data_IF_394457474433
#
_entry.id   IF_394457474433
#
_cell.length_a   1.000
_cell.length_b   1.000
_cell.length_c   1.000
_cell.angle_alpha   90.00
_cell.angle_beta   90.00
_cell.angle_gamma   90.00
#
_symmetry.space_group_name_H-M   'P 1'
#
loop_
_entity.id
_entity.type
_entity.pdbx_description
1 polymer ?
#
# COMPACT_ATOMS: atom_id res chain seq x y z
N UNK A 1 4.80 36.00 18.85
CA UNK A 1 4.80 34.66 18.65
C UNK A 1 3.40 34.29 17.93
N UNK A 2 3.30 33.72 16.62
CA UNK A 2 2.38 32.89 16.11
C UNK A 2 1.95 31.70 17.01
N UNK A 3 0.20 31.81 17.49
CA UNK A 3 0.32 30.99 18.16
C UNK A 3 0.45 29.45 16.85
N UNK A 4 0.67 28.28 17.93
CA UNK A 4 1.17 27.00 16.91
C UNK A 4 0.24 26.38 16.66
N UNK A 5 -1.20 26.82 16.67
CA UNK A 5 -2.44 26.79 16.00
C UNK A 5 -2.42 27.48 14.53
N UNK A 6 -2.29 28.95 14.40
CA UNK A 6 -1.93 29.52 13.45
C UNK A 6 -0.79 28.90 12.78
N UNK A 7 0.22 28.43 12.50
CA UNK A 7 1.43 27.58 12.41
C UNK A 7 0.45 26.42 11.42
N UNK A 8 -0.08 25.68 12.26
CA UNK A 8 -0.68 24.43 11.34
C UNK A 8 -1.70 24.69 10.70
N UNK A 9 -2.42 25.65 11.24
CA UNK A 9 -3.88 26.24 10.15
C UNK A 9 -3.30 26.56 8.51
N UNK A 10 -1.86 26.99 8.54
CA UNK A 10 -1.68 27.46 7.26
C UNK A 10 -0.70 26.96 6.60
N UNK A 11 -1.57 26.92 5.43
CA UNK A 11 -1.39 26.10 4.20
C UNK A 11 -0.08 26.47 2.94
N UNK A 12 0.55 27.58 3.55
CA UNK A 12 1.21 28.34 2.39
C UNK A 12 2.41 27.86 2.54
N UNK A 13 3.32 27.50 3.91
CA UNK A 13 4.46 26.78 3.89
C UNK A 13 4.97 25.28 3.34
N UNK A 14 6.37 25.80 2.46
CA UNK A 14 7.25 24.56 1.89
C UNK A 14 6.77 23.21 2.47
N UNK A 15 6.36 22.96 2.36
CA UNK A 15 6.28 21.28 3.09
C UNK A 15 6.79 20.44 3.99
N UNK A 16 8.05 20.73 3.61
CA UNK A 16 9.76 20.33 4.55
C UNK A 16 9.58 21.33 5.49
N UNK A 17 9.56 22.92 5.01
CA UNK A 17 9.52 23.79 6.17
C UNK A 17 8.65 23.33 7.30
N UNK A 18 7.11 23.33 6.84
CA UNK A 18 6.05 23.06 7.76
C UNK A 18 6.27 22.15 8.88
N UNK A 19 7.48 20.98 8.44
CA UNK A 19 7.18 20.02 9.20
C UNK A 19 8.04 20.34 10.15
N UNK A 20 9.54 21.14 10.23
CA UNK A 20 10.32 21.40 10.99
C UNK A 20 10.19 22.54 12.38
N UNK A 21 8.73 23.23 11.57
CA UNK A 21 8.71 24.11 12.62
C UNK A 21 7.39 23.77 13.61
N UNK A 22 6.70 22.41 12.65
CA UNK A 22 5.87 21.72 14.28
C UNK A 22 6.28 20.59 14.52
N UNK A 23 7.60 20.45 14.18
CA UNK A 23 8.30 19.28 15.05
C UNK A 23 8.47 20.13 16.52
N UNK A 24 8.82 20.93 16.13
CA UNK A 24 9.83 22.31 17.11
C UNK A 24 8.67 22.66 18.17
N UNK A 25 7.43 22.98 17.13
CA UNK A 25 6.10 23.33 18.07
C UNK A 25 6.09 22.22 19.12
N UNK A 26 5.83 21.20 18.57
CA UNK A 26 5.06 20.22 18.97
C UNK A 26 6.30 19.85 20.61
N UNK A 27 7.59 19.78 20.30
CA UNK A 27 8.59 19.53 21.23
C UNK A 27 8.26 20.09 22.21
N UNK A 28 8.39 21.66 22.20
CA UNK A 28 8.15 22.62 23.33
C UNK A 28 6.57 22.75 23.79
N UNK A 29 5.57 22.29 23.58
CA UNK A 29 4.59 22.03 24.09
C UNK A 29 4.33 20.67 25.52
N UNK A 30 3.63 21.13 26.24
CA UNK A 30 2.43 20.08 27.31
C UNK A 30 2.37 19.13 26.42
N UNK A 31 2.10 17.73 27.37
CA UNK A 31 1.56 16.72 26.80
C UNK A 31 0.26 16.77 26.23
N UNK A 32 -0.49 17.66 27.46
CA UNK A 32 -1.35 17.93 27.29
C UNK A 32 -2.16 18.95 25.69
N UNK A 33 -0.91 20.22 25.84
CA UNK A 33 -1.21 21.00 24.45
C UNK A 33 -0.33 19.95 22.94
N UNK A 34 0.04 19.46 22.96
CA UNK A 34 0.49 18.04 22.06
C UNK A 34 -1.19 17.74 21.96
N UNK A 35 -2.09 16.84 22.83
CA UNK A 35 -2.90 16.23 22.48
C UNK A 35 -3.93 17.44 22.08
N UNK A 36 -4.40 18.52 22.01
CA UNK A 36 -5.15 19.34 22.14
C UNK A 36 -4.58 19.97 20.42
N UNK A 37 -3.67 19.92 19.94
CA UNK A 37 -3.07 19.82 18.92
C UNK A 37 -3.28 18.99 17.59
N UNK A 38 -2.72 18.13 18.12
CA UNK A 38 -3.29 16.57 17.19
C UNK A 38 -4.81 16.39 16.89
N UNK A 39 -5.62 16.72 18.05
CA UNK A 39 -7.06 16.41 17.53
C UNK A 39 -7.68 18.04 16.74
N UNK A 40 -6.47 18.75 16.83
CA UNK A 40 -7.27 20.35 16.07
C UNK A 40 -6.97 19.78 14.41
N UNK A 41 -5.64 19.11 13.94
CA UNK A 41 -5.22 19.29 13.02
C UNK A 41 -4.66 17.52 12.65
N UNK A 42 -5.26 16.40 12.90
CA UNK A 42 -4.68 15.47 12.59
C UNK A 42 -3.93 15.04 11.44
N UNK A 43 -4.74 15.62 10.06
CA UNK A 43 -4.00 14.88 8.78
C UNK A 43 -2.79 15.88 8.66
N UNK A 44 -1.93 17.12 9.27
CA UNK A 44 -1.14 17.68 9.10
C UNK A 44 -0.14 17.12 10.01
N UNK A 45 -0.32 17.00 11.35
CA UNK A 45 0.69 16.31 12.37
C UNK A 45 0.88 14.61 11.56
N UNK A 46 -0.24 13.89 11.55
CA UNK A 46 0.32 12.76 10.59
C UNK A 46 1.28 12.77 9.61
N UNK A 47 1.01 13.80 8.30
CA UNK A 47 2.00 13.93 7.46
C UNK A 47 3.17 14.53 7.77
N UNK A 48 3.74 14.93 9.37
CA UNK A 48 4.47 15.52 9.82
C UNK A 48 5.50 14.18 10.45
N UNK A 49 5.01 13.37 10.73
CA UNK A 49 5.70 11.81 11.37
C UNK A 49 6.87 11.06 10.03
N UNK A 50 6.30 11.56 8.66
CA UNK A 50 6.82 11.05 7.95
C UNK A 50 8.11 11.75 7.44
N UNK A 51 8.38 12.76 8.52
CA UNK A 51 9.89 13.41 8.50
C UNK A 51 10.20 13.10 10.14
N UNK A 52 11.82 12.94 9.80
CA UNK A 52 12.29 12.65 11.35
C UNK A 52 12.64 14.01 11.76
N UNK A 53 11.57 13.93 13.23
CA UNK A 53 12.27 13.48 14.45
C UNK A 53 11.28 13.04 15.07
N UNK A 54 10.04 12.85 14.77
CA UNK A 54 9.03 12.84 15.88
C UNK A 54 8.58 11.50 15.57
N UNK A 55 9.47 10.59 15.16
CA UNK A 55 8.53 9.21 15.02
C UNK A 55 8.39 8.22 15.86
N UNK A 56 9.03 8.37 17.45
CA UNK A 56 8.31 7.42 18.30
C UNK A 56 7.57 7.65 19.27
N UNK A 57 7.40 9.44 19.24
CA UNK A 57 6.28 10.15 19.80
C UNK A 57 4.73 9.27 18.54
N UNK A 58 5.10 9.27 17.35
CA UNK A 58 3.88 8.88 16.37
C UNK A 58 3.71 7.56 16.97
N UNK A 59 4.39 7.09 16.77
CA UNK A 59 3.75 5.03 16.94
C UNK A 59 3.55 4.94 18.14
N UNK A 60 3.69 5.87 19.20
CA UNK A 60 3.53 5.65 20.38
C UNK A 60 1.75 6.09 20.33
N UNK A 61 1.55 7.10 19.88
CA UNK A 61 0.12 7.46 19.78
C UNK A 61 -0.52 7.67 18.43
N UNK A 62 -0.02 6.83 17.61
CA UNK A 62 -0.47 7.10 15.71
C UNK A 62 -2.05 5.86 16.17
N UNK A 63 -2.15 5.19 16.93
CA UNK A 63 -3.77 4.40 17.14
C UNK A 63 -4.76 5.11 17.72
N UNK A 64 -4.00 6.50 18.66
CA UNK A 64 -5.20 7.70 19.02
C UNK A 64 -5.65 8.82 18.17
N UNK A 65 -4.50 9.12 17.47
CA UNK A 65 -4.63 9.89 16.06
C UNK A 65 -5.14 9.69 15.14
N UNK A 66 -5.22 8.44 14.93
CA UNK A 66 -6.62 7.59 13.98
C UNK A 66 -8.08 7.87 14.54
N UNK A 67 -8.47 8.32 15.70
CA UNK A 67 -9.42 8.11 16.57
C UNK A 67 -9.78 9.61 15.94
N UNK A 68 -9.22 10.40 15.79
CA UNK A 68 -9.23 11.98 15.89
C UNK A 68 -9.78 12.64 14.31
N UNK A 69 -9.28 11.32 13.12
CA UNK A 69 -9.52 11.69 11.88
C UNK A 69 -10.62 11.09 11.21
N UNK A 70 -11.82 12.05 10.74
CA UNK A 70 -12.56 11.15 10.45
C UNK A 70 -12.54 10.70 8.84
N UNK A 71 -13.62 10.27 8.57
CA UNK A 71 -13.58 9.01 7.27
C UNK A 71 -13.74 10.34 6.06
N UNK A 72 -13.73 11.55 6.33
CA UNK A 72 -13.83 12.84 5.15
C UNK A 72 -12.70 12.97 4.75
N UNK A 73 -11.52 12.54 6.02
CA UNK A 73 -10.10 12.94 5.82
C UNK A 73 -9.38 12.09 5.27
N UNK A 74 -9.49 11.07 5.15
CA UNK A 74 -8.37 9.94 4.58
C UNK A 74 -8.22 10.44 2.82
N UNK A 75 -8.92 10.43 2.23
CA UNK A 75 -8.62 11.25 0.84
C UNK A 75 -7.65 12.33 0.59
N UNK A 76 -7.29 13.04 1.74
CA UNK A 76 -6.65 14.45 1.75
C UNK A 76 -5.64 13.79 2.52
N UNK A 77 -5.40 13.00 3.30
CA UNK A 77 -4.19 12.12 3.96
C UNK A 77 -3.62 11.28 2.78
N UNK A 78 -4.16 10.68 2.14
CA UNK A 78 -3.81 9.57 1.12
C UNK A 78 -2.95 10.36 0.13
N UNK A 79 -4.04 11.92 -0.57
CA UNK A 79 -3.10 12.65 -1.36
C UNK A 79 -1.86 13.22 -1.02
N UNK A 80 -1.46 13.49 0.23
CA UNK A 80 -0.77 14.05 0.39
C UNK A 80 0.39 13.35 1.04
N UNK A 81 0.12 12.14 1.55
CA UNK A 81 0.98 11.08 1.37
C UNK A 81 1.66 10.38 0.22
N UNK A 82 1.33 10.42 -0.65
CA UNK A 82 1.53 9.84 -2.07
C UNK A 82 2.41 10.63 -2.35
N UNK A 83 1.55 12.29 -2.84
CA UNK A 83 2.37 13.36 -3.48
C UNK A 83 4.08 13.34 -2.73
N UNK A 84 3.99 13.39 -1.28
CA UNK A 84 5.12 13.25 -0.77
C UNK A 84 6.26 12.11 -0.77
N UNK A 85 5.58 10.92 -1.02
CA UNK A 85 6.94 9.65 -1.42
C UNK A 85 6.75 9.45 -2.97
N UNK A 86 6.27 10.30 -4.09
CA UNK A 86 6.45 10.71 -5.16
C UNK A 86 7.69 11.84 -5.03
N UNK A 87 7.84 12.91 -4.65
CA UNK A 87 8.06 14.00 -4.90
C UNK A 87 9.85 14.39 -3.62
N UNK A 88 9.21 13.57 -2.53
CA UNK A 88 10.51 14.17 -1.58
C UNK A 88 11.97 13.16 -1.80
N UNK A 89 11.70 12.47 -3.02
CA UNK A 89 13.37 11.46 -3.03
C UNK A 89 13.36 10.39 -1.29
N UNK A 90 12.44 10.70 -0.67
CA UNK A 90 12.55 10.24 0.61
C UNK A 90 11.57 9.11 1.39
N UNK A 91 11.28 7.42 1.45
CA UNK A 91 10.58 6.90 1.12
C UNK A 91 11.08 6.04 3.09
N UNK A 92 10.00 5.93 3.71
CA UNK A 92 10.17 5.54 5.02
C UNK A 92 9.44 3.79 4.82
N UNK A 93 9.72 2.82 4.63
CA UNK A 93 9.39 1.45 4.56
C UNK A 93 8.44 0.99 5.84
N UNK A 94 9.34 0.97 6.50
CA UNK A 94 8.83 0.46 8.37
C UNK A 94 7.79 1.24 9.02
N UNK A 95 7.90 3.06 8.79
CA UNK A 95 6.84 3.92 9.03
C UNK A 95 5.87 3.51 8.54
N UNK A 96 5.97 3.64 7.26
CA UNK A 96 4.46 3.46 6.22
C UNK A 96 4.12 1.74 6.94
N UNK A 97 4.15 0.99 7.10
CA UNK A 97 4.10 -0.45 7.49
C UNK A 97 3.30 0.25 8.80
N UNK A 98 3.81 0.34 9.63
CA UNK A 98 3.38 0.54 11.06
C UNK A 98 2.18 1.58 10.86
N UNK A 99 2.41 2.20 10.43
CA UNK A 99 1.41 3.21 9.82
C UNK A 99 -0.38 2.72 9.57
N UNK A 100 0.33 1.60 8.43
CA UNK A 100 -0.95 1.34 7.49
C UNK A 100 -1.19 0.14 8.09
N UNK A 101 -0.44 -0.72 9.29
CA UNK A 101 -0.92 -1.86 10.41
C UNK A 101 -2.00 -1.17 11.24
N UNK A 102 -1.88 -0.19 11.92
CA UNK A 102 -2.64 1.07 12.58
C UNK A 102 -3.29 1.28 12.46
N UNK A 103 -3.52 1.60 10.67
CA UNK A 103 -4.92 2.41 10.35
C UNK A 103 -6.30 1.73 10.48
N UNK A 104 -7.34 2.23 10.55
CA UNK A 104 -8.79 1.93 10.39
C UNK A 104 -9.61 0.95 9.21
N UNK A 105 -10.16 0.32 9.74
CA UNK A 105 -10.08 -0.58 8.49
C UNK A 105 -11.04 0.08 7.44
N UNK A 106 -11.80 0.98 7.33
CA UNK A 106 -12.56 2.00 6.79
C UNK A 106 -11.33 2.82 6.02
N UNK A 107 -10.43 3.46 6.28
CA UNK A 107 -9.50 3.73 5.89
C UNK A 107 -8.46 2.92 4.73
N UNK A 108 -8.51 1.55 5.27
CA UNK A 108 -7.86 0.72 4.20
C UNK A 108 -8.85 0.51 3.03
N UNK A 109 -10.33 0.14 2.95
CA UNK A 109 -11.23 0.32 2.09
C UNK A 109 -11.15 1.79 0.90
N UNK A 110 -10.75 2.63 1.92
CA UNK A 110 -10.57 3.58 1.41
C UNK A 110 -9.34 4.24 0.35
N UNK A 111 -7.98 3.57 1.01
CA UNK A 111 -7.15 3.05 0.23
C UNK A 111 -6.85 2.34 -0.98
N UNK A 112 -7.96 1.39 -1.31
CA UNK A 112 -8.29 0.26 -2.45
C UNK A 112 -9.28 0.94 -3.17
N UNK A 113 -10.19 1.39 -2.84
CA UNK A 113 -11.38 2.71 -3.52
C UNK A 113 -11.37 3.41 -3.99
N UNK A 114 -10.84 4.64 -3.61
CA UNK A 114 -11.12 5.96 -3.69
C UNK A 114 -9.60 5.81 -4.96
N UNK A 115 -10.33 7.33 -6.02
CA UNK A 115 -8.80 7.80 -6.74
C UNK A 115 -8.52 9.15 -6.19
N UNK A 116 -7.44 9.12 -6.31
CA UNK A 116 -6.90 10.81 -6.49
C UNK A 116 -7.88 11.49 -7.46
N UNK A 117 -7.32 12.72 -7.25
CA UNK A 117 -8.01 14.08 -8.20
C UNK A 117 -7.33 13.89 -9.56
N UNK A 118 -6.18 13.06 -9.81
CA UNK A 118 -5.91 12.60 -11.42
C UNK A 118 -6.71 11.15 -11.97
N UNK A 119 -7.63 10.72 -11.20
CA UNK A 119 -8.45 9.55 -11.42
C UNK A 119 -7.53 8.41 -11.34
N UNK A 120 -5.92 8.44 -10.40
CA UNK A 120 -5.60 7.05 -10.40
C UNK A 120 -5.78 6.68 -8.79
N UNK A 121 -6.23 5.32 -8.22
CA UNK A 121 -6.32 4.86 -7.46
C UNK A 121 -4.75 5.37 -6.55
N UNK A 122 -5.48 5.81 -5.15
CA UNK A 122 -4.49 5.81 -4.45
C UNK A 122 -2.95 4.66 -4.53
N UNK A 123 -3.78 3.47 -3.73
CA UNK A 123 -3.29 2.08 -3.58
C UNK A 123 -2.18 2.14 -4.82
N UNK A 124 -2.66 2.18 -6.58
CA UNK A 124 -1.51 1.91 -7.44
C UNK A 124 -0.14 3.26 -7.18
N UNK A 125 -0.35 4.66 -6.40
CA UNK A 125 1.04 5.31 -6.30
C UNK A 125 1.41 4.60 -5.38
N UNK A 126 0.96 4.05 -4.24
CA UNK A 126 1.83 3.30 -3.31
C UNK A 126 2.52 2.00 -3.88
N UNK A 127 1.52 1.48 -4.32
CA UNK A 127 2.65 0.39 -5.04
C UNK A 127 3.44 0.37 -6.00
N UNK A 128 3.25 1.60 -7.00
CA UNK A 128 4.14 2.59 -7.94
C UNK A 128 5.78 2.64 -7.15
N UNK A 129 5.63 3.05 -5.98
CA UNK A 129 6.74 3.16 -4.92
C UNK A 129 7.63 1.67 -5.08
N UNK A 130 7.00 1.27 -4.06
CA UNK A 130 7.05 0.17 -3.76
C UNK A 130 7.68 -0.98 -4.61
N UNK A 131 7.22 -0.85 -5.65
CA UNK A 131 8.17 -1.43 -6.86
C UNK A 131 9.66 -1.05 -7.17
N UNK A 132 9.34 0.42 -7.42
CA UNK A 132 10.49 1.18 -7.78
C UNK A 132 11.19 0.79 -7.06
N UNK A 133 11.05 0.95 -5.41
CA UNK A 133 12.17 0.60 -4.56
C UNK A 133 12.41 -0.67 -3.97
N UNK A 134 11.94 -2.06 -4.76
CA UNK A 134 11.97 -3.41 -4.13
C UNK A 134 11.42 -3.55 -2.87
N UNK A 135 10.65 -2.62 -2.18
CA UNK A 135 10.16 -3.38 -0.76
C UNK A 135 8.69 -4.09 -0.81
N UNK A 136 9.43 -5.20 -0.53
CA UNK A 136 8.42 -6.40 -0.69
C UNK A 136 7.38 -7.05 0.70
N UNK A 137 7.89 -6.14 1.65
CA UNK A 137 7.60 -5.95 2.80
C UNK A 137 6.31 -5.16 2.84
N UNK A 138 6.40 -3.69 2.66
CA UNK A 138 5.49 -3.15 2.51
C UNK A 138 3.86 -3.45 1.31
N UNK A 139 4.53 -4.25 0.49
CA UNK A 139 2.92 -5.02 -0.30
C UNK A 139 2.85 -5.68 0.64
N UNK A 140 2.93 -6.82 1.46
CA UNK A 140 2.98 -7.92 2.20
C UNK A 140 2.35 -7.51 3.20
N UNK A 141 2.30 -6.31 3.97
CA UNK A 141 1.72 -5.30 4.79
C UNK A 141 0.41 -5.14 3.97
N UNK A 142 0.37 -4.34 2.84
CA UNK A 142 -1.06 -3.75 2.33
C UNK A 142 -1.77 -5.09 2.62
N UNK A 143 -1.22 -5.99 1.18
CA UNK A 143 -2.34 -7.11 1.06
C UNK A 143 -2.88 -8.14 2.02
N UNK A 144 -1.88 -8.01 3.43
CA UNK A 144 -2.36 -9.13 4.49
C UNK A 144 -3.50 -8.05 4.97
N UNK A 145 -3.33 -7.10 5.00
CA UNK A 145 -4.87 -6.15 5.89
C UNK A 145 -5.63 -5.96 5.23
N UNK A 146 -5.69 -6.14 4.33
CA UNK A 146 -7.20 -5.89 3.44
C UNK A 146 -7.75 -7.69 3.46
N UNK A 147 -9.15 -6.57 2.75
CA UNK A 147 -10.31 -8.36 3.29
C UNK A 147 -9.88 -8.75 1.67
N UNK A 148 -10.68 -10.25 1.74
CA UNK A 148 -9.96 -10.72 0.57
C UNK A 148 -10.71 -10.42 -0.57
N UNK A 149 -11.66 -9.61 -0.57
CA UNK A 149 -12.74 -8.98 -2.30
C UNK A 149 -11.62 -7.97 -2.18
N UNK A 150 -10.86 -7.02 -1.27
CA UNK A 150 -10.33 -5.89 -1.64
C UNK A 150 -9.00 -6.13 -2.51
N UNK A 151 -8.21 -7.16 -1.78
CA UNK A 151 -7.11 -7.62 -2.56
C UNK A 151 -7.17 -8.08 -3.81
N UNK A 152 -8.42 -8.54 -4.60
CA UNK A 152 -9.03 -9.38 -5.73
C UNK A 152 -9.09 -8.14 -6.48
N UNK A 153 -9.87 -6.81 -6.01
CA UNK A 153 -10.14 -5.68 -6.74
C UNK A 153 -9.12 -4.89 -7.17
N UNK A 154 -8.21 -5.34 -6.15
CA UNK A 154 -6.57 -3.88 -6.73
C UNK A 154 -5.74 -4.64 -7.52
N UNK A 155 -5.52 -6.05 -7.65
CA UNK A 155 -4.88 -6.50 -8.73
C UNK A 155 -5.78 -6.42 -9.61
N UNK A 156 -6.94 -6.79 -9.90
CA UNK A 156 -7.79 -6.49 -11.70
C UNK A 156 -7.65 -4.82 -11.97
N UNK A 157 -8.11 -3.77 -10.88
CA UNK A 157 -7.47 -2.52 -11.20
C UNK A 157 -6.82 -1.95 -12.39
N UNK A 158 -7.33 -1.30 -13.61
CA UNK A 158 -6.41 -1.36 -14.59
C UNK A 158 -5.06 -0.42 -14.61
N UNK A 159 -4.95 0.77 -13.94
CA UNK A 159 -3.82 1.33 -13.34
C UNK A 159 -2.84 0.52 -12.50
N UNK A 160 -3.49 -1.20 -12.08
CA UNK A 160 -2.55 -1.37 -11.18
C UNK A 160 -1.93 -2.49 -12.38
N UNK A 161 -2.88 -3.20 -13.05
CA UNK A 161 -2.55 -3.89 -14.60
C UNK A 161 -1.48 -2.83 -15.27
N UNK A 162 -1.62 -1.89 -15.58
CA UNK A 162 -0.80 -0.88 -16.22
C UNK A 162 0.87 -0.83 -15.33
N UNK A 163 0.81 -0.74 -14.00
CA UNK A 163 2.02 -1.26 -13.30
C UNK A 163 2.69 -2.42 -13.25
N UNK A 164 1.55 -3.06 -13.27
CA UNK A 164 2.32 -4.90 -13.36
C UNK A 164 3.14 -5.18 -14.95
N UNK A 165 2.52 -4.58 -15.85
CA UNK A 165 3.20 -4.51 -16.90
C UNK A 165 4.63 -3.94 -16.79
N UNK A 166 4.45 -2.81 -16.71
CA UNK A 166 5.65 -1.72 -16.48
C UNK A 166 6.74 -2.58 -15.85
N UNK A 167 6.31 -3.25 -14.42
CA UNK A 167 7.12 -3.96 -13.42
C UNK A 167 7.91 -4.83 -13.73
N UNK A 168 7.43 -5.49 -14.83
CA UNK A 168 7.72 -6.46 -15.85
C UNK A 168 8.66 -6.55 -17.14
N UNK A 169 8.36 -5.41 -17.51
CA UNK A 169 9.05 -5.17 -18.30
C UNK A 169 10.53 -4.50 -17.95
N UNK A 170 10.56 -3.79 -16.83
CA UNK A 170 11.78 -3.39 -16.13
C UNK A 170 12.22 -4.47 -14.77
N UNK A 171 12.09 -5.48 -15.14
CA UNK A 171 12.77 -6.78 -14.45
C UNK A 171 12.57 -6.54 -12.92
N UNK A 172 11.03 -5.84 -12.77
CA UNK A 172 10.47 -6.18 -11.03
C UNK A 172 9.71 -7.11 -11.24
N UNK A 173 9.46 -8.21 -11.94
CA UNK A 173 8.32 -8.84 -12.16
C UNK A 173 8.32 -9.87 -10.60
N UNK A 174 9.43 -9.93 -9.89
CA UNK A 174 9.21 -10.96 -8.75
C UNK A 174 8.72 -9.98 -8.22
N UNK A 175 8.21 -8.71 -7.81
CA UNK A 175 7.93 -7.73 -6.88
C UNK A 175 5.92 -8.07 -7.34
N UNK A 176 5.64 -8.03 -8.70
CA UNK A 176 4.35 -8.48 -9.05
C UNK A 176 4.28 -9.85 -8.35
N UNK A 177 5.02 -11.10 -8.64
CA UNK A 177 4.33 -12.03 -7.84
C UNK A 177 4.34 -11.60 -6.28
N UNK A 178 4.90 -10.90 -5.73
CA UNK A 178 4.40 -10.60 -4.33
C UNK A 178 2.87 -10.46 -4.22
N UNK A 179 2.53 -9.59 -4.95
CA UNK A 179 1.11 -8.60 -5.15
C UNK A 179 0.23 -10.07 -5.72
N UNK A 180 0.56 -10.48 -6.30
CA UNK A 180 0.11 -11.48 -7.03
C UNK A 180 -0.50 -12.82 -5.65
N UNK A 181 0.91 -12.96 -4.94
CA UNK A 181 0.66 -14.23 -3.90
C UNK A 181 0.12 -13.86 -2.97
N UNK A 182 -0.20 -12.98 -2.78
CA UNK A 182 -0.60 -12.14 -1.67
C UNK A 182 -1.88 -11.94 -1.67
N UNK A 183 -2.85 -11.52 -2.39
CA UNK A 183 -4.10 -11.35 -3.33
C UNK A 183 -4.41 -12.61 -2.87
N UNK A 184 -4.01 -13.55 -2.73
CA UNK A 184 -4.47 -14.89 -2.54
C UNK A 184 -5.76 -14.93 -3.19
N UNK A 185 -5.29 -15.32 -4.88
CA UNK A 185 -6.37 -15.82 -5.86
C UNK A 185 -7.18 -17.04 -5.78
N UNK A 186 -7.98 -17.03 -5.65
CA UNK A 186 -8.74 -18.36 -6.21
C UNK A 186 -8.42 -18.98 -7.72
N UNK A 187 -8.41 -19.77 -8.30
CA UNK A 187 -8.44 -20.65 -9.49
C UNK A 187 -9.04 -19.79 -10.66
N UNK A 188 -10.26 -19.45 -9.89
CA UNK A 188 -11.23 -18.84 -11.25
C UNK A 188 -11.01 -17.38 -11.07
N UNK A 189 -9.90 -16.77 -10.21
CA UNK A 189 -9.93 -15.47 -10.09
C UNK A 189 -8.41 -15.31 -10.79
N UNK A 190 -7.71 -16.43 -10.95
CA UNK A 190 -6.33 -16.46 -12.03
C UNK A 190 -6.53 -16.59 -13.26
N UNK A 191 -7.57 -17.53 -13.58
CA UNK A 191 -7.75 -17.39 -14.57
C UNK A 191 -8.38 -16.09 -15.66
N UNK A 192 -9.39 -15.55 -14.58
CA UNK A 192 -10.01 -14.18 -15.13
C UNK A 192 -9.02 -13.29 -15.27
N UNK A 193 -7.85 -13.34 -14.42
CA UNK A 193 -6.70 -12.31 -14.15
C UNK A 193 -5.90 -12.36 -15.85
N UNK A 194 -5.49 -13.20 -16.10
CA UNK A 194 -5.29 -13.72 -17.29
C UNK A 194 -5.81 -13.23 -18.54
N UNK A 195 -6.94 -13.72 -18.82
CA UNK A 195 -7.65 -12.73 -19.20
C UNK A 195 -7.41 -11.07 -19.18
N UNK A 196 -7.63 -11.51 -18.57
CA UNK A 196 -7.77 -9.15 -18.05
C UNK A 196 -6.25 -8.43 -18.48
N UNK A 197 -5.20 -9.32 -18.57
CA UNK A 197 -3.68 -8.79 -18.44
C UNK A 197 -3.88 -9.27 -20.34
N UNK A 198 -4.59 -10.36 -21.06
CA UNK A 198 -4.78 -10.71 -22.16
C UNK A 198 -5.52 -9.22 -22.90
N UNK A 199 -6.19 -8.74 -22.73
CA UNK A 199 -6.86 -7.89 -22.87
C UNK A 199 -6.93 -7.10 -23.10
N UNK A 200 -5.91 -6.04 -21.74
CA UNK A 200 -5.12 -5.02 -21.48
C UNK A 200 -3.83 -5.04 -22.57
N UNK A 201 -3.32 -6.68 -22.82
CA UNK A 201 -2.40 -5.97 -23.69
C UNK A 201 -2.59 -6.48 -25.34
N UNK A 202 -3.81 -6.69 -25.53
CA UNK A 202 -4.55 -6.54 -27.13
C UNK A 202 -5.00 -5.09 -27.23
N UNK A 203 -4.86 -4.54 -26.40
CA UNK A 203 -5.66 -2.70 -25.94
C UNK A 203 -3.98 -1.84 -26.64
N UNK A 204 -2.72 -2.21 -26.06
CA UNK A 204 -1.74 -1.71 -26.24
C UNK A 204 -1.25 -1.92 -27.71
N UNK A 205 -0.79 -1.22 -28.60
CA UNK A 205 -0.40 -0.99 -30.32
C UNK A 205 0.85 -2.50 -30.34
N UNK A 206 1.58 -2.81 -29.17
CA UNK A 206 2.55 -3.72 -29.16
C UNK A 206 2.33 -5.67 -29.07
N UNK A 207 1.34 -5.77 -29.07
CA UNK A 207 0.15 -7.07 -29.14
C UNK A 207 1.47 -8.26 -29.24
N UNK A 208 2.00 -8.40 -30.53
CA UNK A 208 2.75 -9.88 -30.72
C UNK A 208 4.46 -9.81 -30.19
N UNK A 209 5.03 -8.73 -30.19
CA UNK A 209 5.98 -8.73 -29.85
C UNK A 209 6.08 -8.95 -27.68
N UNK A 210 5.43 -8.39 -27.08
CA UNK A 210 5.17 -9.20 -25.69
C UNK A 210 4.78 -10.12 -25.54
N UNK A 211 3.23 -10.45 -26.13
CA UNK A 211 3.09 -11.85 -25.86
C UNK A 211 3.79 -13.46 -25.94
N UNK A 212 5.06 -12.91 -26.98
CA UNK A 212 6.63 -13.75 -27.21
C UNK A 212 7.19 -13.32 -25.89
N UNK A 213 7.44 -12.88 -25.39
CA UNK A 213 8.26 -12.06 -24.26
C UNK A 213 8.19 -13.73 -22.87
N UNK A 214 9.21 -14.23 -22.89
CA UNK A 214 9.81 -14.77 -21.76
C UNK A 214 9.39 -14.40 -19.87
N UNK A 215 9.24 -13.00 -20.16
CA UNK A 215 8.88 -12.98 -18.96
C UNK A 215 7.51 -12.38 -18.62
N UNK A 216 6.53 -12.49 -19.42
CA UNK A 216 5.26 -12.65 -19.58
C UNK A 216 4.65 -14.24 -19.56
N UNK A 217 5.40 -14.78 -20.17
CA UNK A 217 5.32 -16.55 -20.21
C UNK A 217 5.22 -16.86 -18.62
N UNK A 218 6.35 -16.50 -17.98
CA UNK A 218 6.88 -17.02 -16.47
C UNK A 218 5.60 -16.50 -15.86
N UNK A 219 4.74 -15.02 -15.59
CA UNK A 219 4.13 -14.55 -14.62
C UNK A 219 2.56 -15.74 -15.18
N UNK A 220 2.49 -16.28 -16.38
CA UNK A 220 1.24 -17.19 -17.10
C UNK A 220 1.45 -18.32 -15.98
N UNK A 221 2.92 -18.89 -16.15
CA UNK A 221 3.04 -19.74 -15.62
C UNK A 221 2.96 -19.93 -14.05
N UNK A 222 3.60 -18.77 -13.50
CA UNK A 222 3.05 -18.41 -12.24
C UNK A 222 1.65 -18.87 -11.63
N UNK A 223 0.98 -17.90 -12.47
CA UNK A 223 -0.06 -17.98 -12.39
C UNK A 223 -1.39 -19.87 -12.13
N UNK A 224 -0.60 -20.65 -13.09
CA UNK A 224 -0.83 -21.93 -13.19
C UNK A 224 -0.20 -22.73 -11.81
N UNK A 225 0.65 -22.06 -11.66
CA UNK A 225 1.63 -23.52 -11.22
C UNK A 225 1.50 -23.50 -9.31
N UNK A 226 0.39 -22.28 -8.91
CA UNK A 226 0.72 -22.15 -7.26
C UNK A 226 -0.82 -23.54 -7.11
N UNK A 227 -1.39 -24.22 -8.22
CA UNK A 227 -2.09 -25.28 -7.52
C UNK A 227 -1.49 -26.69 -7.61
N UNK A 228 -0.10 -26.71 -7.74
CA UNK A 228 0.77 -27.78 -7.54
C UNK A 228 0.98 -27.95 -6.03
N UNK A 229 1.48 -26.76 -5.13
CA UNK A 229 1.73 -27.30 -4.04
C UNK A 229 0.99 -27.33 -2.96
N UNK A 230 -0.16 -26.74 -2.93
CA UNK A 230 -1.38 -26.77 -2.68
C UNK A 230 -1.64 -28.04 -2.10
N UNK A 231 -1.93 -29.33 -3.54
CA UNK A 231 -2.39 -30.43 -3.35
C UNK A 231 -1.39 -31.17 -2.44
N UNK A 232 -0.17 -30.88 -3.14
CA UNK A 232 0.89 -32.14 -2.43
C UNK A 232 1.11 -31.59 -1.05
N UNK A 233 0.68 -30.43 -0.04
CA UNK A 233 0.81 -30.14 1.19
C UNK A 233 -0.44 -31.27 1.97
N UNK A 234 -1.88 -30.96 1.18
CA UNK A 234 -3.13 -31.82 1.27
C UNK A 234 -2.48 -33.22 1.52
N UNK A 235 -2.01 -33.65 0.08
CA UNK A 235 -1.88 -35.39 0.11
C UNK A 235 -0.64 -35.54 1.29
N UNK A 236 -0.08 -35.27 1.68
CA UNK A 236 1.10 -35.15 2.91
C UNK A 236 0.48 -35.18 4.50
N UNK A 237 -0.69 -34.27 4.58
CA UNK A 237 -1.37 -33.99 5.64
C UNK A 237 -2.02 -34.89 5.52
N UNK A 238 -2.66 -35.61 4.76
CA UNK A 238 -4.10 -36.64 4.42
C UNK A 238 -3.04 -38.46 5.10
N UNK A 239 -1.82 -38.41 4.53
CA UNK A 239 -0.71 -39.67 4.75
C UNK A 239 -0.03 -39.65 6.30
N UNK A 240 -0.24 -38.81 6.73
CA UNK A 240 0.05 -38.29 8.19
C UNK A 240 -1.43 -38.74 9.15
N UNK A 241 -2.19 -38.38 8.74
CA UNK A 241 -3.58 -39.16 9.75
C UNK A 241 -3.51 -40.30 9.04
N UNK A 242 -3.78 -41.54 8.12
CA UNK A 242 -3.63 -43.07 7.97
C UNK A 242 -2.53 -43.26 8.69
N UNK A 243 -1.46 -42.73 9.04
CA UNK A 243 -0.25 -43.23 9.52
C UNK A 243 -0.26 -43.48 11.20
N UNK A 244 -1.59 -42.75 11.62
CA UNK A 244 -1.52 -42.07 13.05
C UNK A 244 -2.38 -43.03 13.59
N UNK A 245 -3.16 -44.14 13.06
CA UNK A 245 -4.15 -45.29 13.40
C UNK A 245 -3.67 -46.83 13.08
N UNK A 246 -2.94 -47.59 14.43
CA UNK A 246 -2.67 -48.95 14.36
C UNK A 246 -4.27 -49.60 14.89
N UNK A 247 -4.18 -50.65 14.05
CA UNK A 247 -4.84 -51.81 14.93
C UNK A 247 -4.72 -51.85 15.87
#
# INVERSE_FOLDING_TARGET
>A
MRSAHAVLANHDFDEESLSGVVCYLLSVMTPEQQMEAIKAHPVHVLLCFFDLPLRDLFLENVGLIWTFLPPSGYGDLLSKMANRFRYSGHYFPKLFQEFFLKSPLDFKKCFVVKESQFGTLYACHFLYVFLKSEDSESIEVIFRNLDASDRVKLVFDSDVLQLFYSGILRERWHMVEVCLREATLSKGDRESLKEAFLRFLKSSDTREIELENPKWKRVFEFLDETDASADEEKKDQKRKLENCCPE
#
